data_IF_566315366514
#
_entry.id   IF_566315366514
#
_cell.length_a   1.000
_cell.length_b   1.000
_cell.length_c   1.000
_cell.angle_alpha   90.00
_cell.angle_beta   90.00
_cell.angle_gamma   90.00
#
_symmetry.space_group_name_H-M   'P 1'
#
loop_
_entity.id
_entity.type
_entity.pdbx_description
1 polymer ?
#
# COMPACT_ATOMS: atom_id res chain seq x y z
N UNK A 1 43.08 -29.85 47.69
CA UNK A 1 43.59 -28.81 48.30
C UNK A 1 42.77 -27.88 46.84
N UNK A 2 41.69 -27.41 47.42
CA UNK A 2 41.57 -26.18 48.07
C UNK A 2 40.66 -25.27 46.88
N UNK A 3 39.36 -24.88 46.64
CA UNK A 3 38.78 -23.91 45.89
C UNK A 3 39.20 -22.04 46.12
N UNK A 4 39.30 -21.78 44.98
CA UNK A 4 39.04 -19.74 45.06
C UNK A 4 38.32 -19.52 44.06
N UNK A 5 36.46 -18.96 44.60
CA UNK A 5 36.13 -18.20 43.49
C UNK A 5 36.52 -16.73 44.03
N UNK A 6 36.99 -15.80 42.67
CA UNK A 6 35.88 -14.97 42.71
C UNK A 6 36.88 -13.69 41.95
N UNK A 7 35.86 -12.85 40.95
CA UNK A 7 36.67 -11.91 39.90
C UNK A 7 35.60 -11.53 38.85
N UNK A 8 35.26 -10.90 38.93
CA UNK A 8 34.10 -10.07 38.71
C UNK A 8 34.54 -8.98 37.32
N UNK A 9 33.80 -8.28 36.67
CA UNK A 9 33.59 -8.77 34.89
C UNK A 9 34.18 -7.24 34.51
N UNK A 10 34.32 -7.72 33.21
CA UNK A 10 34.55 -6.23 32.19
C UNK A 10 32.77 -6.75 31.41
N UNK A 11 32.39 -5.98 30.94
CA UNK A 11 32.85 -4.18 30.86
C UNK A 11 32.10 -3.86 29.80
N UNK A 12 30.87 -3.17 29.16
CA UNK A 12 30.66 -2.03 28.70
C UNK A 12 28.80 -2.35 28.73
N UNK A 13 28.61 -1.39 28.85
CA UNK A 13 27.21 -0.63 28.96
C UNK A 13 27.72 0.33 28.40
N UNK A 14 26.70 0.10 27.07
CA UNK A 14 26.41 1.30 25.80
C UNK A 14 24.84 1.69 26.54
N UNK A 15 24.75 2.69 27.58
CA UNK A 15 23.75 3.40 28.26
C UNK A 15 23.38 4.31 26.45
N UNK A 16 22.55 3.89 26.04
CA UNK A 16 21.82 5.11 25.27
C UNK A 16 21.03 5.50 25.86
N UNK A 17 20.96 6.99 26.48
CA UNK A 17 20.51 7.94 26.98
C UNK A 17 19.03 8.50 26.25
N UNK A 18 18.04 8.02 26.72
CA UNK A 18 16.67 8.54 26.14
C UNK A 18 16.76 9.93 26.62
N UNK A 19 17.39 10.99 25.44
CA UNK A 19 17.30 12.69 25.54
C UNK A 19 15.58 12.72 24.81
N UNK A 20 14.71 12.36 25.77
CA UNK A 20 13.92 12.53 25.26
C UNK A 20 13.12 13.85 25.56
N UNK A 21 13.66 15.31 24.36
CA UNK A 21 13.35 16.38 24.76
C UNK A 21 12.35 16.82 25.05
N UNK A 22 11.92 17.78 26.47
CA UNK A 22 10.99 17.95 27.23
C UNK A 22 10.04 18.91 26.62
N UNK A 23 8.96 19.19 25.54
CA UNK A 23 7.89 19.38 24.48
C UNK A 23 6.85 19.79 25.78
N UNK A 24 6.80 20.24 26.42
CA UNK A 24 6.18 20.37 27.70
C UNK A 24 6.01 21.75 28.36
N UNK A 25 7.18 22.59 27.84
CA UNK A 25 7.49 23.94 28.28
C UNK A 25 6.86 25.26 27.72
N UNK A 26 5.76 25.33 26.52
CA UNK A 26 5.41 26.25 26.20
C UNK A 26 3.89 27.27 26.72
N UNK A 27 3.31 26.94 27.06
CA UNK A 27 2.46 27.29 28.07
C UNK A 27 2.42 28.18 29.32
N UNK A 28 3.52 28.55 29.70
CA UNK A 28 3.88 28.75 31.02
C UNK A 28 4.56 30.28 31.12
N UNK A 29 4.83 31.28 29.75
CA UNK A 29 5.39 32.42 29.81
C UNK A 29 4.45 33.42 29.30
N UNK A 30 2.93 33.76 29.59
CA UNK A 30 2.35 34.68 29.51
C UNK A 30 1.20 35.42 30.72
N UNK A 31 2.05 34.32 32.06
CA UNK A 31 0.86 35.24 33.23
C UNK A 31 2.53 36.11 34.07
N UNK A 32 2.62 37.02 34.06
CA UNK A 32 2.78 37.93 35.02
C UNK A 32 4.07 39.61 34.83
N UNK A 33 2.88 40.37 34.81
CA UNK A 33 2.78 41.84 35.33
C UNK A 33 4.40 42.43 35.83
N UNK A 34 4.59 43.55 35.48
CA UNK A 34 4.17 44.86 36.57
C UNK A 34 3.57 45.80 36.58
N UNK A 35 3.38 46.63 37.85
CA UNK A 35 2.05 47.35 37.97
C UNK A 35 2.68 49.26 38.04
N UNK A 36 1.34 49.70 37.77
CA UNK A 36 0.68 50.87 38.95
C UNK A 36 1.74 52.25 38.85
N UNK A 37 0.97 53.70 38.80
CA UNK A 37 0.14 53.98 39.72
C UNK A 37 -0.83 55.00 39.42
N UNK A 38 -1.88 54.86 40.05
CA UNK A 38 -3.02 56.17 40.75
C UNK A 38 -4.69 55.59 41.03
N UNK A 39 -4.48 55.14 42.09
CA UNK A 39 -6.01 55.40 42.57
C UNK A 39 -6.22 57.13 42.59
N UNK A 40 -7.35 57.60 43.26
CA UNK A 40 -8.59 57.24 44.11
C UNK A 40 -9.52 57.06 43.69
N UNK A 41 -10.33 56.56 44.07
CA UNK A 41 -11.77 56.19 45.01
C UNK A 41 -13.22 57.10 44.54
N UNK A 42 -13.97 56.05 44.64
CA UNK A 42 -15.44 56.58 45.25
C UNK A 42 -16.73 56.43 44.66
N UNK A 43 -17.42 55.47 45.63
CA UNK A 43 -19.03 55.93 45.38
C UNK A 43 -19.88 55.11 44.21
N UNK A 44 -20.98 54.32 44.57
CA UNK A 44 -22.11 53.72 43.79
C UNK A 44 -22.88 55.23 43.97
N UNK A 45 -23.69 55.27 43.52
CA UNK A 45 -25.37 54.39 43.87
C UNK A 45 -26.05 54.49 42.24
N UNK A 46 -27.24 53.68 42.10
CA UNK A 46 -28.21 53.42 41.59
C UNK A 46 -29.47 54.12 40.91
N UNK A 47 -29.79 53.45 39.67
CA UNK A 47 -31.52 53.78 39.28
C UNK A 47 -31.46 55.64 38.61
N UNK A 48 -32.26 55.98 37.89
CA UNK A 48 -33.11 55.29 36.30
C UNK A 48 -32.83 56.59 35.40
N UNK A 49 -34.00 56.29 34.15
CA UNK A 49 -34.75 55.81 33.68
C UNK A 49 -34.99 54.96 32.26
N UNK A 50 -35.98 54.67 32.28
CA UNK A 50 -36.42 54.36 30.66
C UNK A 50 -36.17 55.35 29.42
N UNK A 51 -35.89 54.78 28.11
CA UNK A 51 -35.92 55.49 27.05
C UNK A 51 -36.66 54.43 25.64
N UNK A 52 -37.66 54.03 26.22
CA UNK A 52 -38.53 53.06 25.28
C UNK A 52 -38.64 53.53 23.70
N UNK A 53 -38.22 53.32 22.44
CA UNK A 53 -38.73 53.64 21.39
C UNK A 53 -38.05 54.46 20.17
N UNK A 54 -36.69 53.66 20.06
CA UNK A 54 -35.96 54.00 19.05
C UNK A 54 -36.03 52.66 17.30
N UNK A 55 -36.64 53.42 16.79
CA UNK A 55 -36.47 51.96 15.65
C UNK A 55 -35.53 51.59 14.72
N UNK A 56 -36.00 50.40 14.03
CA UNK A 56 -34.61 49.65 13.93
C UNK A 56 -33.59 50.38 13.04
N UNK A 57 -32.53 50.63 13.43
CA UNK A 57 -31.66 51.10 13.02
C UNK A 57 -31.33 50.29 12.25
N UNK A 58 -31.73 50.60 10.86
CA UNK A 58 -30.77 49.33 9.47
C UNK A 58 -29.01 49.85 9.51
N UNK A 59 -28.74 49.23 9.57
CA UNK A 59 -27.02 49.40 9.24
C UNK A 59 -26.57 49.45 8.30
N UNK A 60 -26.90 50.68 7.64
CA UNK A 60 -26.09 51.30 6.63
C UNK A 60 -24.67 51.76 6.78
N UNK A 61 -23.75 50.80 6.45
CA UNK A 61 -22.92 50.58 6.29
C UNK A 61 -22.13 51.84 5.74
N UNK A 62 -21.59 52.67 6.32
CA UNK A 62 -21.11 53.86 5.84
C UNK A 62 -19.82 53.48 4.79
N UNK A 63 -20.23 54.61 3.59
CA UNK A 63 -19.17 54.38 2.19
C UNK A 63 -17.91 54.19 2.70
N UNK A 64 -17.26 54.89 3.31
CA UNK A 64 -16.29 54.96 3.63
C UNK A 64 -15.47 53.55 4.68
N UNK A 65 -17.04 52.66 5.29
CA UNK A 65 -16.34 51.26 5.76
C UNK A 65 -16.38 50.20 4.89
N UNK A 66 -17.21 50.38 3.95
CA UNK A 66 -17.49 49.72 2.42
C UNK A 66 -16.34 50.12 1.68
N UNK A 67 -15.76 50.89 1.36
CA UNK A 67 -14.51 51.34 0.74
C UNK A 67 -13.14 50.45 1.53
N UNK A 68 -13.35 50.59 2.87
CA UNK A 68 -12.04 49.53 3.75
C UNK A 68 -12.30 48.08 3.31
N UNK A 69 -13.30 47.78 3.56
CA UNK A 69 -13.46 46.14 3.06
C UNK A 69 -13.37 45.74 1.93
N UNK A 70 -13.56 46.40 0.65
CA UNK A 70 -13.49 46.06 -0.62
C UNK A 70 -11.91 46.21 -0.71
N UNK A 71 -10.66 47.53 0.02
CA UNK A 71 -9.93 47.79 -0.13
C UNK A 71 -8.74 45.84 0.84
N UNK A 72 -9.82 45.62 1.40
CA UNK A 72 -8.88 44.17 2.02
C UNK A 72 -9.42 43.16 1.05
N UNK A 73 -10.77 42.71 0.57
CA UNK A 73 -10.78 41.79 -0.41
C UNK A 73 -10.16 42.27 -1.87
N UNK A 74 -9.55 43.70 -2.11
CA UNK A 74 -9.02 43.41 -3.34
C UNK A 74 -7.27 43.13 -3.40
N UNK A 75 -7.32 43.43 -1.90
CA UNK A 75 -5.71 43.22 -1.63
C UNK A 75 -5.56 41.81 -1.13
N UNK A 76 -6.73 40.74 -0.89
CA UNK A 76 -6.63 39.22 -0.80
C UNK A 76 -6.54 38.71 -2.57
N UNK A 77 -7.20 39.63 -3.39
CA UNK A 77 -7.38 38.85 -4.65
C UNK A 77 -5.80 39.46 -5.30
N UNK A 78 -5.17 40.42 -5.26
CA UNK A 78 -3.49 40.61 -5.19
C UNK A 78 -2.78 39.67 -4.96
N UNK A 79 -2.82 39.02 -3.36
CA UNK A 79 -1.83 38.44 -2.65
C UNK A 79 -2.27 36.75 -3.66
N UNK A 80 -3.31 36.59 -3.52
CA UNK A 80 -3.72 34.90 -4.57
C UNK A 80 -2.93 34.86 -6.11
N UNK A 81 -3.05 36.27 -7.28
CA UNK A 81 -2.73 36.24 -7.88
C UNK A 81 -1.33 36.20 -8.04
N UNK A 82 -0.58 37.04 -6.74
CA UNK A 82 0.44 37.26 -6.93
C UNK A 82 1.16 35.59 -6.53
N UNK A 83 0.79 35.28 -5.84
CA UNK A 83 0.77 33.36 -5.51
C UNK A 83 0.97 32.68 -6.49
N UNK A 84 -0.27 32.51 -6.98
CA UNK A 84 -0.14 32.08 -8.24
C UNK A 84 0.63 31.97 -9.36
N UNK A 85 0.89 33.75 -9.89
CA UNK A 85 1.54 34.06 -10.63
C UNK A 85 3.41 33.55 -10.26
N UNK A 86 3.68 33.67 -9.43
CA UNK A 86 5.25 33.14 -8.45
C UNK A 86 5.09 32.17 -8.81
N UNK A 87 3.94 30.65 -8.32
CA UNK A 87 4.43 29.60 -8.45
C UNK A 87 4.34 28.94 -9.88
N UNK A 88 3.31 29.61 -10.49
CA UNK A 88 2.94 29.09 -12.07
C UNK A 88 4.16 29.08 -13.06
N UNK A 89 5.01 29.42 -13.04
CA UNK A 89 6.07 29.50 -13.67
C UNK A 89 7.16 28.29 -12.97
N UNK A 90 6.88 27.92 -12.19
CA UNK A 90 7.65 26.65 -11.41
C UNK A 90 7.35 25.47 -12.27
N UNK A 91 5.62 25.84 -11.65
CA UNK A 91 4.77 24.46 -12.23
C UNK A 91 4.89 24.07 -13.59
N UNK A 92 5.36 25.32 -14.50
CA UNK A 92 4.91 25.08 -16.21
C UNK A 92 6.89 24.49 -16.24
N UNK A 93 7.69 25.02 -15.70
CA UNK A 93 9.08 24.38 -15.95
C UNK A 93 9.29 22.69 -15.89
N UNK A 94 8.43 22.73 -14.78
CA UNK A 94 8.80 21.09 -14.69
C UNK A 94 7.22 20.21 -15.54
N UNK A 95 7.35 20.24 -16.63
CA UNK A 95 6.66 19.36 -17.49
C UNK A 95 6.51 18.44 -16.63
N UNK A 96 4.93 17.90 -16.60
CA UNK A 96 4.55 16.80 -16.02
C UNK A 96 5.12 15.40 -16.84
N UNK A 97 6.30 14.57 -16.40
CA UNK A 97 6.79 13.38 -17.19
C UNK A 97 5.80 12.93 -18.46
N UNK A 98 6.25 13.37 -19.61
CA UNK A 98 5.31 12.87 -20.99
C UNK A 98 5.63 10.88 -19.87
N UNK A 99 5.56 10.32 -19.80
CA UNK A 99 5.61 9.54 -19.31
C UNK A 99 4.40 8.44 -19.98
N UNK A 100 4.58 8.39 -21.69
CA UNK A 100 4.47 7.25 -21.94
C UNK A 100 5.09 6.44 -20.61
N UNK A 101 4.50 5.71 -19.73
CA UNK A 101 5.21 4.91 -18.25
C UNK A 101 6.14 4.16 -18.59
N UNK A 102 6.89 4.44 -17.95
CA UNK A 102 8.05 3.05 -17.51
C UNK A 102 7.01 1.91 -17.59
N UNK A 103 6.68 1.54 -18.42
CA UNK A 103 5.84 -0.15 -18.34
C UNK A 103 7.35 -0.72 -18.09
N UNK A 104 7.27 -1.95 -17.26
CA UNK A 104 8.03 -2.91 -17.07
C UNK A 104 7.45 -3.82 -18.04
N UNK A 105 8.61 -4.26 -19.09
CA UNK A 105 8.00 -5.66 -20.16
C UNK A 105 8.86 -6.76 -19.16
N UNK A 106 7.91 -7.00 -18.00
CA UNK A 106 8.09 -8.38 -17.64
C UNK A 106 7.78 -9.83 -18.12
N UNK A 107 8.81 -10.24 -18.44
CA UNK A 107 8.70 -11.74 -19.20
C UNK A 107 8.12 -12.82 -17.92
N UNK A 108 7.01 -12.86 -17.73
CA UNK A 108 6.29 -13.69 -16.34
C UNK A 108 7.05 -15.38 -16.75
N UNK A 109 6.76 -15.94 -17.54
CA UNK A 109 7.76 -16.91 -18.17
C UNK A 109 9.36 -17.58 -17.82
N UNK A 110 9.94 -16.41 -18.05
CA UNK A 110 11.52 -16.22 -18.19
C UNK A 110 11.42 -15.80 -16.48
N UNK A 111 11.04 -15.18 -15.59
CA UNK A 111 11.25 -15.14 -14.11
C UNK A 111 10.44 -16.28 -13.48
N UNK A 112 9.59 -17.09 -13.80
CA UNK A 112 9.02 -18.26 -13.53
C UNK A 112 10.04 -19.41 -13.55
N UNK A 113 10.64 -19.60 -14.85
CA UNK A 113 11.86 -20.39 -14.68
C UNK A 113 12.91 -20.49 -13.93
N UNK A 114 13.69 -19.07 -14.00
CA UNK A 114 14.75 -18.72 -13.22
C UNK A 114 14.07 -19.35 -11.30
N UNK A 115 12.80 -18.98 -11.39
CA UNK A 115 12.23 -19.32 -10.00
C UNK A 115 11.91 -21.02 -9.81
N UNK A 116 11.80 -21.55 -10.34
CA UNK A 116 11.29 -22.88 -10.49
C UNK A 116 12.02 -24.04 -9.49
N UNK A 117 13.51 -23.58 -9.77
CA UNK A 117 14.68 -24.42 -9.02
C UNK A 117 14.45 -24.02 -7.59
N UNK A 118 14.06 -23.08 -6.97
CA UNK A 118 14.22 -22.58 -5.77
C UNK A 118 12.39 -23.00 -4.99
N UNK A 119 11.83 -23.04 -5.93
CA UNK A 119 10.45 -22.71 -5.41
C UNK A 119 10.21 -24.44 -5.15
N UNK A 120 10.42 -25.53 -6.40
CA UNK A 120 10.65 -26.87 -6.08
C UNK A 120 8.97 -27.24 -7.20
N UNK A 121 8.37 -26.63 -7.41
CA UNK A 121 7.28 -26.40 -8.49
C UNK A 121 7.55 -25.54 -9.84
N UNK A 122 6.71 -26.06 -11.05
CA UNK A 122 6.69 -25.54 -11.29
C UNK A 122 5.99 -23.82 -11.36
N UNK A 123 6.58 -22.62 -11.55
CA UNK A 123 5.58 -21.29 -11.34
C UNK A 123 4.69 -21.13 -12.37
N UNK A 124 3.42 -21.06 -11.98
CA UNK A 124 2.63 -19.90 -12.77
C UNK A 124 2.77 -19.06 -13.60
N UNK A 125 2.81 -19.03 -14.85
CA UNK A 125 3.44 -18.31 -15.97
C UNK A 125 2.23 -18.55 -17.00
N UNK A 126 1.05 -17.42 -16.73
CA UNK A 126 -0.06 -17.54 -17.17
C UNK A 126 0.17 -16.99 -19.06
N UNK A 127 -0.33 -17.40 -19.89
CA UNK A 127 -0.34 -16.63 -21.47
C UNK A 127 -1.51 -15.99 -21.58
N UNK A 128 -1.23 -14.61 -20.72
CA UNK A 128 -2.64 -13.54 -21.15
C UNK A 128 -2.75 -12.98 -22.78
N UNK A 129 -2.11 -13.45 -23.32
CA UNK A 129 -1.66 -12.75 -24.63
C UNK A 129 -1.75 -11.22 -24.19
N UNK A 130 -2.49 -10.11 -24.96
CA UNK A 130 -2.34 -8.56 -24.86
C UNK A 130 -3.41 -8.12 -23.88
N UNK A 131 -3.83 -9.22 -23.30
CA UNK A 131 -5.34 -8.75 -22.47
C UNK A 131 -5.00 -8.21 -21.19
N UNK A 132 -3.77 -9.05 -20.51
CA UNK A 132 -3.42 -8.62 -19.38
C UNK A 132 -2.30 -8.70 -19.50
N UNK A 133 -1.68 -7.22 -18.07
CA UNK A 133 -0.50 -6.20 -18.68
C UNK A 133 0.74 -7.07 -17.22
N UNK A 134 1.68 -7.79 -17.03
CA UNK A 134 2.42 -8.11 -15.80
C UNK A 134 3.15 -6.48 -15.56
N UNK A 135 2.95 -6.57 -14.43
CA UNK A 135 3.42 -5.04 -13.29
C UNK A 135 4.94 -5.86 -13.02
N UNK A 136 4.35 -7.22 -12.14
CA UNK A 136 5.61 -7.62 -11.79
C UNK A 136 5.42 -8.70 -11.60
N UNK A 137 6.85 -9.99 -11.59
CA UNK A 137 6.35 -11.19 -11.31
C UNK A 137 7.73 -11.56 -10.28
N UNK A 138 7.67 -12.23 -9.39
CA UNK A 138 8.86 -12.68 -8.55
C UNK A 138 8.80 -13.84 -7.74
N UNK A 139 9.73 -14.60 -6.70
CA UNK A 139 9.89 -15.44 -5.84
C UNK A 139 9.75 -14.67 -4.35
N UNK A 140 9.00 -14.79 -3.57
CA UNK A 140 8.99 -14.60 -2.51
C UNK A 140 9.43 -15.72 -1.18
N UNK A 141 10.78 -15.38 -0.57
CA UNK A 141 10.78 -16.79 -0.04
C UNK A 141 10.36 -16.82 1.36
N UNK A 142 9.39 -16.47 1.62
CA UNK A 142 8.64 -16.00 3.14
C UNK A 142 8.88 -15.92 4.05
N UNK A 143 10.38 -15.15 3.66
CA UNK A 143 10.64 -14.69 5.44
C UNK A 143 9.52 -13.46 6.21
N UNK A 144 8.40 -13.09 5.76
CA UNK A 144 7.55 -12.22 6.68
C UNK A 144 6.51 -13.16 6.84
N UNK A 145 5.80 -14.22 6.06
CA UNK A 145 4.75 -15.14 5.79
C UNK A 145 4.88 -16.30 6.90
N UNK A 146 6.47 -17.17 6.82
CA UNK A 146 6.65 -18.05 6.93
C UNK A 146 6.43 -19.39 5.95
N UNK A 147 5.28 -18.60 4.45
CA UNK A 147 5.28 -19.31 3.47
C UNK A 147 5.80 -18.93 2.46
N UNK A 148 6.94 -19.33 1.64
CA UNK A 148 7.48 -18.78 -0.30
C UNK A 148 6.36 -18.96 -0.64
N UNK A 149 6.74 -18.21 -1.74
CA UNK A 149 5.31 -18.16 -2.88
C UNK A 149 6.00 -17.39 -4.16
N UNK A 150 5.30 -17.93 -5.13
CA UNK A 150 5.03 -17.40 -6.62
C UNK A 150 4.49 -16.30 -6.86
N UNK A 151 4.43 -15.28 -6.93
CA UNK A 151 3.70 -14.09 -7.11
C UNK A 151 3.81 -13.63 -8.30
N UNK A 152 2.89 -12.88 -8.62
CA UNK A 152 2.78 -12.06 -10.17
C UNK A 152 1.59 -11.03 -10.41
N UNK A 153 1.47 -9.89 -10.07
CA UNK A 153 0.60 -8.60 -9.86
C UNK A 153 0.57 -8.65 -11.79
N UNK A 154 -0.80 -8.45 -12.18
CA UNK A 154 -1.60 -8.17 -13.62
C UNK A 154 -2.24 -7.14 -13.59
N UNK A 155 -1.78 -5.64 -13.85
CA UNK A 155 -2.77 -5.09 -14.61
C UNK A 155 -3.98 -5.41 -15.83
N UNK A 156 -5.14 -5.24 -15.40
CA UNK A 156 -6.71 -5.36 -16.47
C UNK A 156 -6.62 -4.42 -17.57
N UNK A 157 -7.42 -4.87 -18.67
CA UNK A 157 -7.87 -3.55 -19.61
C UNK A 157 -8.76 -2.52 -18.98
N UNK A 158 -9.10 -2.98 -17.62
CA UNK A 158 -9.53 -1.61 -17.19
C UNK A 158 -9.20 -1.01 -16.38
N UNK A 159 -7.67 -0.90 -16.54
CA UNK A 159 -6.70 -0.13 -14.90
C UNK A 159 -6.49 -0.51 -13.75
N UNK A 160 -7.21 -1.85 -13.90
CA UNK A 160 -7.93 -2.68 -12.07
C UNK A 160 -6.62 -3.45 -12.03
N UNK A 161 -6.21 -4.35 -11.07
CA UNK A 161 -5.21 -5.00 -10.51
C UNK A 161 -5.56 -6.36 -10.14
N UNK A 162 -5.06 -7.41 -10.29
CA UNK A 162 -5.32 -8.84 -9.72
C UNK A 162 -3.70 -9.61 -9.64
N UNK A 163 -3.13 -9.65 -8.35
CA UNK A 163 -2.30 -10.30 -7.93
C UNK A 163 -2.50 -11.88 -7.89
N UNK A 164 -1.59 -12.82 -8.72
CA UNK A 164 -1.48 -14.18 -8.18
C UNK A 164 -0.51 -14.37 -7.45
N UNK A 165 -0.91 -15.47 -6.08
CA UNK A 165 0.22 -16.08 -5.37
C UNK A 165 -0.15 -17.32 -5.50
N UNK A 166 0.71 -18.15 -5.83
CA UNK A 166 1.41 -19.49 -5.54
C UNK A 166 1.89 -19.95 -4.56
N UNK A 167 1.74 -20.98 -3.42
CA UNK A 167 2.56 -21.72 -3.20
C UNK A 167 2.20 -23.78 -2.77
N UNK A 168 3.23 -23.92 -2.42
CA UNK A 168 3.29 -25.32 -2.17
C UNK A 168 2.87 -25.63 -0.41
N UNK A 169 3.34 -24.49 0.19
CA UNK A 169 3.09 -24.86 1.77
C UNK A 169 1.97 -23.36 2.07
N UNK A 170 0.96 -24.00 1.67
CA UNK A 170 -0.80 -23.30 1.85
C UNK A 170 -0.73 -23.67 3.34
N UNK A 171 -1.27 -23.04 4.52
CA UNK A 171 -1.79 -23.20 5.77
C UNK A 171 -2.93 -22.31 6.09
N UNK A 172 -4.37 -22.72 7.07
CA UNK A 172 -4.86 -21.83 6.93
C UNK A 172 -5.00 -20.42 7.27
N UNK A 173 -3.66 -19.88 8.14
CA UNK A 173 -3.45 -18.63 8.83
C UNK A 173 -2.75 -18.34 7.28
N UNK A 174 -2.28 -18.39 6.77
CA UNK A 174 -1.78 -17.85 5.21
C UNK A 174 -2.82 -17.58 4.48
N UNK A 175 -3.53 -18.28 3.86
CA UNK A 175 -4.87 -18.24 3.10
C UNK A 175 -5.70 -17.49 3.48
N UNK A 176 -6.05 -17.11 5.08
CA UNK A 176 -6.94 -16.27 5.78
C UNK A 176 -6.05 -14.85 5.38
N UNK A 177 -4.84 -14.69 5.90
CA UNK A 177 -4.15 -13.55 5.58
C UNK A 177 -4.03 -13.08 4.25
N UNK A 178 -3.84 -13.85 3.15
CA UNK A 178 -3.94 -13.65 1.55
C UNK A 178 -5.13 -13.10 1.27
N UNK A 179 -6.35 -13.91 1.18
CA UNK A 179 -7.80 -13.40 1.76
C UNK A 179 -8.67 -12.29 2.49
N UNK A 180 -7.60 -11.62 2.95
CA UNK A 180 -8.32 -10.82 3.82
C UNK A 180 -9.43 -10.92 4.81
N UNK A 181 -9.57 -12.49 5.33
CA UNK A 181 -10.80 -13.16 5.70
C UNK A 181 -11.73 -12.93 5.43
N UNK A 182 -11.83 -12.77 3.81
CA UNK A 182 -13.03 -12.29 3.17
C UNK A 182 -14.18 -14.07 2.73
N UNK A 183 -15.04 -14.38 3.52
CA UNK A 183 -16.02 -14.87 3.43
C UNK A 183 -15.96 -15.89 2.49
N UNK A 184 -15.94 -16.90 1.97
CA UNK A 184 -16.71 -17.42 1.01
C UNK A 184 -18.04 -17.11 0.56
N UNK A 185 -18.04 -17.00 -0.78
CA UNK A 185 -19.23 -16.65 -1.29
C UNK A 185 -20.02 -17.22 -2.82
N UNK A 186 -19.14 -18.84 -2.55
CA UNK A 186 -19.35 -19.28 -3.75
C UNK A 186 -18.81 -19.93 -4.12
N UNK A 187 -18.74 -20.88 -5.95
CA UNK A 187 -18.06 -21.20 -6.70
C UNK A 187 -17.31 -20.56 -7.59
N UNK A 188 -17.05 -20.35 -8.81
CA UNK A 188 -16.97 -19.92 -10.01
C UNK A 188 -15.65 -20.76 -10.68
N UNK A 189 -16.47 -20.84 -11.66
CA UNK A 189 -15.94 -22.00 -12.92
C UNK A 189 -15.16 -21.12 -14.12
N UNK A 190 -13.82 -21.31 -14.08
CA UNK A 190 -13.11 -20.68 -15.05
C UNK A 190 -11.94 -21.97 -15.35
N UNK A 191 -12.29 -21.75 -16.73
CA UNK A 191 -11.02 -22.99 -17.56
C UNK A 191 -11.14 -24.12 -17.17
N UNK A 192 -12.21 -24.39 -16.74
CA UNK A 192 -12.71 -25.77 -16.40
C UNK A 192 -12.12 -26.06 -15.28
N UNK A 193 -12.26 -25.58 -14.53
CA UNK A 193 -11.95 -25.30 -12.81
C UNK A 193 -12.80 -24.49 -11.76
N UNK A 194 -12.98 -25.26 -10.68
CA UNK A 194 -14.12 -24.53 -9.66
C UNK A 194 -13.23 -23.88 -8.57
N UNK A 195 -12.97 -22.37 -9.34
CA UNK A 195 -12.39 -21.97 -8.08
C UNK A 195 -13.19 -21.63 -6.95
N UNK A 196 -12.84 -21.72 -5.63
CA UNK A 196 -13.62 -21.06 -4.37
C UNK A 196 -13.14 -19.53 -4.40
N UNK A 197 -14.95 -18.81 -4.66
CA UNK A 197 -15.22 -17.36 -4.34
C UNK A 197 -15.04 -16.68 -2.97
N UNK A 198 -14.14 -15.82 -2.75
CA UNK A 198 -14.17 -14.91 -1.69
C UNK A 198 -14.34 -13.44 -1.65
N UNK A 199 -15.66 -13.08 -1.00
CA UNK A 199 -16.03 -11.41 -1.71
C UNK A 199 -16.15 -10.65 -0.32
N UNK A 200 -15.96 -9.59 -0.04
CA UNK A 200 -16.54 -8.84 1.56
C UNK A 200 -17.81 -7.97 1.39
N UNK A 201 -17.96 -7.44 0.32
CA UNK A 201 -18.39 -6.92 -0.81
C UNK A 201 -18.25 -5.56 -0.64
N UNK A 202 -17.00 -5.18 -0.20
CA UNK A 202 -16.05 -3.66 -0.13
C UNK A 202 -15.27 -3.68 -1.36
N UNK A 203 -15.37 -4.46 -2.39
CA UNK A 203 -14.58 -3.73 -2.97
C UNK A 203 -13.21 -5.05 -3.84
N UNK A 204 -12.73 -5.77 -3.25
CA UNK A 204 -11.72 -6.94 -3.05
C UNK A 204 -12.18 -8.20 -3.47
N UNK A 205 -12.23 -8.65 -4.17
CA UNK A 205 -12.14 -10.15 -4.38
C UNK A 205 -11.09 -11.00 -4.64
N UNK A 206 -11.49 -12.35 -3.28
CA UNK A 206 -10.63 -13.61 -3.97
C UNK A 206 -10.91 -14.69 -4.53
N UNK A 207 -9.95 -15.00 -5.78
CA UNK A 207 -10.53 -16.63 -6.30
C UNK A 207 -9.52 -17.67 -6.12
N UNK A 208 -9.64 -18.60 -5.47
CA UNK A 208 -8.94 -19.94 -4.73
C UNK A 208 -8.90 -20.95 -5.05
N UNK A 209 -7.81 -21.73 -5.83
CA UNK A 209 -7.78 -23.16 -6.12
C UNK A 209 -6.83 -24.11 -5.72
N UNK A 210 -6.93 -24.71 -5.17
CA UNK A 210 -5.99 -25.56 -4.49
C UNK A 210 -6.20 -26.68 -5.87
N UNK A 211 -4.84 -27.24 -6.91
CA UNK A 211 -4.94 -27.79 -7.78
C UNK A 211 -3.17 -28.50 -7.70
N UNK A 212 -2.97 -29.83 -8.50
CA UNK A 212 -1.50 -30.62 -8.47
C UNK A 212 -0.61 -29.89 -7.48
N UNK A 213 -0.58 -30.26 -6.07
CA UNK A 213 0.03 -29.91 -4.93
C UNK A 213 0.74 -28.46 -4.88
N UNK A 214 -0.56 -27.71 -5.71
CA UNK A 214 -0.14 -26.11 -4.93
C UNK A 214 -1.29 -25.38 -4.58
N UNK A 215 -1.34 -24.33 -3.77
CA UNK A 215 -2.53 -23.67 -3.64
C UNK A 215 -2.01 -22.38 -4.73
N UNK A 216 -3.11 -21.63 -5.27
CA UNK A 216 -2.83 -20.69 -6.51
C UNK A 216 -4.72 -19.64 -5.86
N UNK A 217 -3.79 -18.35 -5.54
CA UNK A 217 -4.78 -17.39 -5.09
C UNK A 217 -5.15 -16.20 -6.19
N UNK A 218 -5.97 -15.67 -6.50
CA UNK A 218 -6.13 -14.60 -7.24
C UNK A 218 -6.63 -14.26 -6.61
N UNK A 219 -6.20 -12.56 -6.37
CA UNK A 219 -6.94 -11.04 -5.01
C UNK A 219 -6.53 -9.77 -5.84
N UNK A 220 -7.60 -9.25 -5.74
CA UNK A 220 -8.00 -7.75 -6.57
C UNK A 220 -9.22 -6.83 -6.49
N UNK A 221 -9.13 -6.12 -6.89
CA UNK A 221 -10.12 -4.94 -7.40
C UNK A 221 -11.36 -5.64 -8.66
N UNK A 222 -10.82 -5.77 -9.22
CA UNK A 222 -11.04 -6.07 -10.77
C UNK A 222 -12.35 -6.95 -10.91
N UNK A 223 -13.08 -6.81 -12.10
CA UNK A 223 -14.21 -7.30 -12.41
C UNK A 223 -14.31 -8.44 -12.01
N UNK A 224 -15.72 -9.50 -11.60
CA UNK A 224 -15.50 -10.87 -11.57
C UNK A 224 -15.66 -12.01 -13.35
N UNK A 225 -15.45 -10.88 -14.42
CA UNK A 225 -15.24 -11.43 -15.56
C UNK A 225 -13.80 -11.47 -15.93
N UNK A 226 -12.94 -10.25 -15.54
CA UNK A 226 -11.55 -9.98 -15.58
C UNK A 226 -10.63 -11.09 -14.67
N UNK A 227 -11.13 -11.88 -13.51
CA UNK A 227 -10.90 -12.81 -12.86
C UNK A 227 -11.07 -13.95 -13.42
N UNK A 228 -12.23 -14.41 -14.14
CA UNK A 228 -12.84 -15.31 -14.45
C UNK A 228 -11.62 -15.56 -15.73
N UNK A 229 -11.11 -14.63 -16.99
CA UNK A 229 -10.10 -14.62 -17.90
C UNK A 229 -9.23 -14.96 -17.40
N UNK A 230 -8.31 -14.57 -16.63
CA UNK A 230 -6.87 -14.67 -15.92
C UNK A 230 -7.19 -16.15 -15.00
N UNK A 231 -8.19 -16.20 -14.68
CA UNK A 231 -8.09 -17.87 -13.91
C UNK A 231 -8.28 -18.97 -15.07
N UNK A 232 -8.63 -18.69 -16.07
CA UNK A 232 -8.65 -19.63 -17.46
C UNK A 232 -7.42 -19.86 -18.14
N UNK A 233 -6.30 -18.63 -17.77
CA UNK A 233 -5.36 -18.64 -18.33
C UNK A 233 -3.92 -19.39 -17.42
N UNK A 234 -4.78 -19.08 -16.03
CA UNK A 234 -3.95 -20.02 -15.12
C UNK A 234 -4.27 -21.30 -14.98
N UNK A 235 -5.39 -21.59 -14.89
CA UNK A 235 -5.70 -23.42 -14.98
C UNK A 235 -5.08 -24.03 -16.40
N UNK A 236 -5.36 -22.88 -17.49
CA UNK A 236 -4.71 -23.77 -18.98
C UNK A 236 -2.60 -23.94 -18.76
N UNK A 237 -2.56 -22.82 -17.43
CA UNK A 237 -0.94 -22.75 -17.51
C UNK A 237 -0.36 -24.07 -16.31
N UNK A 238 -1.26 -24.38 -15.26
CA UNK A 238 -1.43 -25.33 -14.42
C UNK A 238 -1.41 -26.70 -15.10
N UNK A 239 -2.82 -26.47 -16.36
CA UNK A 239 -2.48 -28.16 -17.04
C UNK A 239 -1.14 -28.22 -17.15
N UNK A 240 -0.74 -27.40 -18.08
CA UNK A 240 0.57 -27.98 -18.71
C UNK A 240 2.20 -27.84 -18.55
N UNK A 241 1.65 -27.76 -16.37
CA UNK A 241 2.96 -27.73 -15.35
C UNK A 241 3.24 -28.85 -14.84
N UNK A 242 3.87 -30.00 -14.49
CA UNK A 242 3.68 -31.15 -14.03
C UNK A 242 3.65 -31.42 -12.68
N UNK A 243 2.89 -32.16 -12.43
CA UNK A 243 2.44 -31.75 -10.54
C UNK A 243 3.75 -31.95 -9.80
N UNK A 244 3.38 -30.99 -8.72
CA UNK A 244 4.10 -30.44 -7.78
C UNK A 244 4.51 -31.51 -7.09
N UNK A 245 5.65 -31.99 -7.56
CA UNK A 245 6.55 -33.47 -6.54
C UNK A 245 7.16 -34.44 -7.59
N UNK A 246 7.30 -33.91 -9.10
CA UNK A 246 7.66 -34.90 -10.01
C UNK A 246 8.87 -33.98 -10.37
N UNK A 247 10.18 -34.62 -10.48
CA UNK A 247 11.04 -34.12 -10.56
C UNK A 247 11.49 -34.05 -12.53
N UNK A 248 11.27 -32.48 -12.57
CA UNK A 248 11.92 -32.15 -13.76
C UNK A 248 12.48 -32.73 -14.59
N UNK A 249 12.27 -33.54 -15.09
CA UNK A 249 12.79 -34.50 -16.45
C UNK A 249 14.17 -33.29 -17.36
N UNK A 250 15.41 -33.08 -17.05
CA UNK A 250 16.25 -32.64 -17.50
C UNK A 250 16.12 -33.49 -18.90
N UNK A 251 15.99 -32.59 -20.10
CA UNK A 251 16.15 -32.84 -21.23
C UNK A 251 17.46 -33.84 -21.76
N UNK A 252 17.39 -34.72 -21.79
CA UNK A 252 18.41 -35.97 -22.43
C UNK A 252 19.96 -35.79 -22.56
N UNK A 253 20.61 -35.90 -21.47
CA UNK A 253 22.02 -36.44 -21.77
C UNK A 253 21.99 -37.78 -22.75
N UNK A 254 22.43 -37.56 -24.06
CA UNK A 254 22.14 -38.47 -24.83
C UNK A 254 23.42 -39.64 -24.46
N UNK A 255 22.87 -40.74 -24.16
CA UNK A 255 24.06 -42.19 -23.91
C UNK A 255 24.50 -41.78 -24.97
N UNK A 256 25.81 -41.90 -25.04
CA UNK A 256 26.75 -42.47 -26.57
C UNK A 256 27.07 -43.95 -26.08
N UNK A 257 26.71 -45.23 -26.99
CA UNK A 257 26.78 -46.44 -27.10
C UNK A 257 28.54 -46.17 -26.67
N UNK A 258 28.55 -46.39 -25.95
CA UNK A 258 30.18 -47.39 -25.74
C UNK A 258 30.24 -48.87 -26.33
N UNK A 259 30.92 -48.74 -27.54
CA UNK A 259 31.71 -49.69 -28.21
C UNK A 259 32.46 -50.46 -27.18
N UNK A 260 32.37 -52.02 -27.45
CA UNK A 260 32.92 -52.86 -26.87
C UNK A 260 34.11 -53.28 -27.26
N UNK A 261 35.52 -54.15 -26.81
CA UNK A 261 36.68 -54.49 -27.37
C UNK A 261 36.23 -56.26 -27.80
N UNK A 262 37.00 -56.66 -28.85
CA UNK A 262 36.92 -57.54 -29.12
C UNK A 262 38.54 -58.07 -29.54
N UNK A 263 38.62 -59.61 -29.82
CA UNK A 263 39.48 -60.20 -28.84
C UNK A 263 41.04 -59.77 -29.58
#
# INVERSE_FOLDING_TARGET
MTHCTLGRPLGRECGIGADMGDYRRVSELQDTSPAAPGSPAGRTPAAAPDASGQPPVKPVIAAAAAKRANASVMGMIIALVVSIAAFLPIVLMNPAPKTDGYRPNINVSAVAQNAAGVAGFTPVAADTGDTFRANYARWESGAGSGVPAWEVGYLTPKDSFIGLVQTRQANPTWLLQQTKSAPVTGTRNAGGRDWELRDTGKGEKSMVLAERGTTVILSGSATLDEFSSLAAAVAKSLESNPPAGEPVATPGATDSPSASPSP
#
